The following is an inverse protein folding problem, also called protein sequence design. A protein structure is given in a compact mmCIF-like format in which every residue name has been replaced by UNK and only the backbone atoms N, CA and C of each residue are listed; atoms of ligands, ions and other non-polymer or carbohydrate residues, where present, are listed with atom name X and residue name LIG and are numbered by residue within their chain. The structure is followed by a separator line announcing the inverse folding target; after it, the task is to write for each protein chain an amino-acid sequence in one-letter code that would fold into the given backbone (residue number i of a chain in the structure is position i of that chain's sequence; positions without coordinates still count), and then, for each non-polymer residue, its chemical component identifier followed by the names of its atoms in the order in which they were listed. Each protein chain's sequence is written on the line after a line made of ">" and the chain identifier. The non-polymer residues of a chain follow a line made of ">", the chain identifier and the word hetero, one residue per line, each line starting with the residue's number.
data_IF_757905798094
#
_entry.id   IF_757905798094
#
_cell.length_a   1.000
_cell.length_b   1.000
_cell.length_c   1.000
_cell.angle_alpha   90.00
_cell.angle_beta   90.00
_cell.angle_gamma   90.00
#
_symmetry.space_group_name_H-M   'P 1'
#
loop_
_entity.id
_entity.type
_entity.pdbx_description
1 polymer ?
#
# COMPACT_ATOMS: atom_id res chain seq x y z
N UNK A 1 -27.01 -3.72 -49.27
CA UNK A 1 -26.81 -2.47 -48.45
C UNK A 1 -26.73 -2.64 -47.28
N UNK A 2 -25.44 -2.40 -46.71
CA UNK A 2 -25.20 -3.00 -45.06
C UNK A 2 -25.45 -1.33 -44.76
N UNK A 3 -26.29 -1.07 -44.13
CA UNK A 3 -26.40 0.42 -42.62
C UNK A 3 -26.31 -0.50 -41.89
N UNK A 4 -24.93 -0.66 -41.80
CA UNK A 4 -24.24 -1.21 -40.31
C UNK A 4 -24.56 -0.01 -39.48
N UNK A 5 -25.87 -0.83 -38.21
CA UNK A 5 -26.13 0.15 -37.56
C UNK A 5 -25.26 1.05 -36.59
N UNK A 6 -25.39 2.08 -37.15
CA UNK A 6 -24.63 2.93 -36.26
C UNK A 6 -24.72 2.93 -34.39
N UNK A 7 -25.95 3.11 -34.08
CA UNK A 7 -26.26 2.71 -32.76
C UNK A 7 -25.85 1.29 -31.65
N UNK A 8 -26.09 0.35 -32.51
CA UNK A 8 -24.91 -0.77 -32.45
C UNK A 8 -23.43 -0.64 -31.83
N UNK A 9 -23.12 0.28 -33.32
CA UNK A 9 -21.71 0.31 -33.17
C UNK A 9 -21.14 1.39 -31.82
N UNK A 10 -21.47 2.67 -32.09
CA UNK A 10 -21.11 3.31 -30.51
C UNK A 10 -21.88 2.75 -28.97
N UNK A 11 -22.97 1.80 -29.11
CA UNK A 11 -22.64 0.97 -27.99
C UNK A 11 -21.78 0.18 -27.63
N UNK A 12 -21.54 -0.42 -28.46
CA UNK A 12 -20.20 -1.90 -28.80
C UNK A 12 -19.15 -0.81 -27.88
N UNK A 13 -18.69 -0.30 -28.68
CA UNK A 13 -17.47 0.63 -28.26
C UNK A 13 -17.52 1.02 -26.87
N UNK A 14 -18.71 1.95 -26.35
CA UNK A 14 -18.53 2.22 -25.49
C UNK A 14 -18.15 1.15 -23.76
N UNK A 15 -19.38 0.02 -24.44
CA UNK A 15 -19.06 -1.16 -23.27
C UNK A 15 -17.34 -2.00 -23.63
N UNK A 16 -16.79 -1.39 -24.74
CA UNK A 16 -15.21 -1.84 -24.94
C UNK A 16 -14.77 -0.76 -24.01
N UNK A 17 -14.85 0.25 -23.95
CA UNK A 17 -14.07 1.01 -23.49
C UNK A 17 -14.00 1.28 -21.81
N UNK A 18 -15.29 0.90 -21.92
CA UNK A 18 -16.07 0.69 -20.08
C UNK A 18 -15.12 -0.64 -19.43
N UNK A 19 -15.27 -1.77 -20.10
CA UNK A 19 -14.51 -2.49 -20.15
C UNK A 19 -13.33 -2.86 -19.87
N UNK A 20 -12.29 -1.97 -20.76
CA UNK A 20 -10.99 -2.21 -20.92
C UNK A 20 -10.31 -0.97 -19.60
N UNK A 21 -11.76 0.15 -19.60
CA UNK A 21 -10.90 0.84 -18.10
C UNK A 21 -10.84 0.41 -16.91
N UNK A 22 -12.23 -0.44 -16.91
CA UNK A 22 -12.19 -1.00 -15.43
C UNK A 22 -11.04 -2.34 -15.65
N UNK A 23 -10.21 -2.73 -16.28
CA UNK A 23 -9.53 -4.13 -16.23
C UNK A 23 -8.20 -3.49 -15.71
N UNK A 24 -7.87 -2.17 -16.63
CA UNK A 24 -6.67 -1.11 -16.21
C UNK A 24 -6.94 -0.89 -15.10
N UNK A 25 -8.31 -0.17 -14.60
CA UNK A 25 -8.00 -0.07 -12.63
C UNK A 25 -8.12 -1.22 -11.69
N UNK A 26 -8.34 -2.23 -12.34
CA UNK A 26 -8.34 -3.77 -11.48
C UNK A 26 -6.67 -4.01 -11.71
N UNK A 27 -6.05 -4.32 -12.68
CA UNK A 27 -4.32 -4.19 -12.64
C UNK A 27 -3.74 -3.41 -11.47
N UNK A 28 -3.93 -2.14 -11.65
CA UNK A 28 -3.29 -0.99 -11.15
C UNK A 28 -3.99 -1.19 -9.44
N UNK A 29 -4.99 -1.26 -8.78
CA UNK A 29 -5.34 -2.36 -7.74
C UNK A 29 -4.37 -3.30 -7.40
N UNK A 30 -3.97 -4.29 -8.19
CA UNK A 30 -3.28 -5.43 -7.92
C UNK A 30 -2.29 -5.09 -7.68
N UNK A 31 -1.79 -4.14 -8.11
CA UNK A 31 -0.15 -3.86 -8.21
C UNK A 31 0.49 -2.67 -7.50
N UNK A 32 -0.52 -1.97 -6.78
CA UNK A 32 -0.77 -1.49 -5.73
C UNK A 32 -0.71 -2.19 -4.27
N UNK A 33 -1.61 -2.84 -4.30
CA UNK A 33 -2.12 -3.77 -3.17
C UNK A 33 -1.18 -4.39 -2.40
N UNK A 34 0.13 -5.24 -2.53
CA UNK A 34 1.04 -5.53 -2.06
C UNK A 34 2.12 -5.04 -1.61
N UNK A 35 1.94 -3.89 -1.37
CA UNK A 35 2.72 -3.12 -0.80
C UNK A 35 2.59 -1.88 0.22
N UNK A 36 3.41 -1.41 0.73
CA UNK A 36 3.59 -0.25 1.86
C UNK A 36 3.60 0.60 1.06
N UNK A 37 3.49 2.18 1.16
CA UNK A 37 4.15 3.44 0.46
C UNK A 37 4.22 4.62 1.93
N UNK A 38 5.29 4.34 2.07
CA UNK A 38 5.94 5.47 2.96
C UNK A 38 5.77 7.03 2.62
N UNK A 39 4.89 7.66 3.16
CA UNK A 39 4.53 9.09 1.70
C UNK A 39 5.62 10.11 2.05
N UNK A 40 5.92 10.54 3.64
CA UNK A 40 6.92 11.20 4.01
C UNK A 40 8.42 10.75 3.18
N UNK A 41 9.18 9.69 2.99
CA UNK A 41 10.22 9.38 2.88
C UNK A 41 10.08 8.26 1.22
N UNK A 42 9.23 8.86 0.27
CA UNK A 42 9.02 8.18 -0.84
C UNK A 42 9.94 6.71 -1.05
N UNK A 43 9.41 5.83 -0.34
CA UNK A 43 9.38 4.38 0.02
C UNK A 43 8.31 3.60 -0.40
N UNK A 44 9.05 2.15 -0.54
CA UNK A 44 7.96 1.43 -0.93
C UNK A 44 8.46 -0.09 -0.31
N UNK A 45 7.66 -1.01 0.39
CA UNK A 45 8.04 -1.89 0.91
C UNK A 45 7.28 -3.02 1.09
N UNK A 46 7.43 -4.30 0.49
CA UNK A 46 6.40 -5.32 0.32
C UNK A 46 6.05 -5.85 1.55
N UNK A 47 4.55 -6.07 1.45
CA UNK A 47 3.93 -6.47 2.76
C UNK A 47 3.97 -7.65 2.63
N UNK A 48 4.56 -8.21 3.35
CA UNK A 48 4.28 -9.73 4.24
C UNK A 48 2.83 -10.72 4.57
N UNK A 49 1.80 -9.66 4.25
CA UNK A 49 0.67 -10.05 4.56
C UNK A 49 -0.91 -9.28 3.03
N UNK A 50 -1.27 -9.66 2.65
CA UNK A 50 -2.32 -9.82 1.33
C UNK A 50 -3.17 -8.96 2.54
N UNK A 51 -3.11 -7.82 3.08
CA UNK A 51 -3.77 -6.92 3.63
C UNK A 51 -3.84 -5.60 3.74
N UNK A 52 -4.86 -5.05 3.65
CA UNK A 52 -5.20 -3.61 3.30
C UNK A 52 -4.38 -2.38 5.10
N UNK A 53 -3.83 -3.14 5.50
CA UNK A 53 -3.36 -2.34 6.40
C UNK A 53 -2.39 -1.72 6.42
N UNK A 54 -2.32 -0.28 6.85
CA UNK A 54 -1.10 0.50 6.24
C UNK A 54 -0.51 0.53 4.86
N UNK A 55 -1.78 0.95 4.27
CA UNK A 55 -1.31 0.57 2.70
C UNK A 55 -0.47 1.91 2.18
N UNK A 56 -0.69 3.22 2.92
CA UNK A 56 -0.16 4.34 2.69
C UNK A 56 0.33 4.51 4.73
N UNK A 57 1.73 4.46 4.44
CA UNK A 57 2.57 4.92 5.77
C UNK A 57 2.84 6.45 5.78
N UNK A 58 2.70 7.27 6.99
CA UNK A 58 2.51 8.76 7.33
C UNK A 58 3.90 8.98 8.41
N UNK A 59 4.28 10.24 8.64
CA UNK A 59 5.67 10.19 9.55
C UNK A 59 4.49 10.09 10.68
N UNK A 60 3.27 10.18 11.24
CA UNK A 60 2.95 10.19 12.56
C UNK A 60 2.52 8.68 12.70
N UNK A 61 2.48 7.42 12.07
CA UNK A 61 2.68 6.33 12.05
C UNK A 61 3.03 5.83 12.46
N UNK A 62 4.48 6.05 11.90
CA UNK A 62 6.19 5.68 12.08
C UNK A 62 6.43 5.89 13.79
N UNK A 63 5.78 7.45 14.16
CA UNK A 63 6.25 7.88 15.70
C UNK A 63 5.69 6.96 16.48
N UNK A 64 3.96 6.49 16.28
CA UNK A 64 3.29 6.10 16.87
C UNK A 64 3.83 4.60 17.03
N UNK A 65 4.24 3.62 15.58
CA UNK A 65 5.39 2.50 16.25
C UNK A 65 6.60 2.61 16.80
N UNK A 66 6.83 3.60 16.70
CA UNK A 66 8.35 3.90 17.51
C UNK A 66 7.92 4.29 19.24
N UNK A 67 7.52 5.17 19.22
CA UNK A 67 6.86 4.99 20.77
C UNK A 67 6.14 3.61 21.35
N UNK A 68 5.00 3.01 20.57
CA UNK A 68 4.95 1.47 21.18
C UNK A 68 5.86 0.62 21.42
N UNK A 69 7.10 0.74 20.35
CA UNK A 69 8.00 -0.49 20.39
C UNK A 69 8.83 0.19 21.53
N UNK A 70 9.23 1.57 22.01
CA UNK A 70 10.15 2.12 22.79
C UNK A 70 9.50 1.63 24.17
N UNK A 71 7.95 1.41 24.38
CA UNK A 71 7.40 1.10 25.35
C UNK A 71 7.09 0.04 25.94
N UNK A 72 7.28 -1.08 24.85
CA UNK A 72 6.52 -2.41 24.94
C UNK A 72 7.92 -3.15 25.48
N UNK A 73 7.36 -3.93 26.13
CA UNK A 73 8.26 -5.07 27.15
C UNK A 73 8.85 -6.13 25.47
N UNK A 74 9.91 -6.89 26.40
CA UNK A 74 10.29 -7.87 25.28
C UNK A 74 9.18 -8.59 24.54
N UNK A 75 8.37 -9.50 24.85
CA UNK A 75 7.20 -9.77 23.98
C UNK A 75 6.06 -9.24 22.87
N UNK A 76 5.64 -7.80 23.25
CA UNK A 76 5.27 -6.86 23.24
C UNK A 76 6.27 -5.79 21.65
N UNK A 77 7.22 -6.25 21.90
CA UNK A 77 8.28 -5.90 20.24
C UNK A 77 8.19 -6.88 19.41
N UNK A 78 8.39 -8.33 19.90
CA UNK A 78 8.20 -9.16 18.92
C UNK A 78 6.87 -9.03 17.78
N UNK A 79 5.81 -8.82 18.24
CA UNK A 79 4.32 -8.78 17.46
C UNK A 79 4.44 -7.42 16.83
N UNK A 80 5.32 -6.39 17.40
CA UNK A 80 5.28 -4.69 16.26
C UNK A 80 6.36 -5.54 15.46
N UNK A 81 7.20 -6.02 15.27
CA UNK A 81 8.31 -6.40 14.76
C UNK A 81 7.62 -7.27 13.08
N UNK A 82 6.75 -8.21 13.71
CA UNK A 82 5.81 -8.97 12.31
C UNK A 82 5.13 -8.24 11.42
N UNK A 83 4.83 -6.80 11.49
CA UNK A 83 5.15 -6.27 10.19
C UNK A 83 6.12 -5.61 9.33
N UNK A 84 6.08 -5.88 8.36
CA UNK A 84 7.55 -5.86 7.57
C UNK A 84 7.88 -4.26 7.47
N UNK A 85 7.11 -3.62 7.00
CA UNK A 85 7.31 -1.83 7.35
C UNK A 85 8.03 -1.59 8.82
N UNK A 86 7.52 -2.08 10.18
CA UNK A 86 7.80 -1.83 11.40
C UNK A 86 9.10 -1.86 11.54
N UNK A 87 9.62 -3.63 11.08
CA UNK A 87 10.89 -4.35 11.25
C UNK A 87 12.19 -3.42 10.06
N UNK A 88 11.89 -2.82 8.66
CA UNK A 88 12.09 -2.15 7.62
C UNK A 88 12.36 -1.04 8.04
N UNK A 89 11.54 -0.02 9.36
CA UNK A 89 11.99 1.18 9.64
C UNK A 89 12.57 1.35 11.51
N UNK A 90 12.37 0.13 12.05
CA UNK A 90 13.23 0.01 13.27
C UNK A 90 14.69 -0.21 12.91
N UNK A 91 14.56 -1.23 12.13
CA UNK A 91 16.05 -2.00 11.66
C UNK A 91 17.12 -1.50 10.72
N UNK A 92 16.13 -1.11 9.73
CA UNK A 92 17.15 -0.50 8.39
C UNK A 92 17.14 0.79 8.15
N UNK A 93 16.39 1.41 8.80
CA UNK A 93 16.53 2.91 8.72
C UNK A 93 17.29 3.70 10.41
N UNK A 94 18.35 4.91 10.08
CA UNK A 94 18.83 5.56 10.73
C UNK A 94 17.82 6.72 11.05
N UNK A 95 16.87 6.19 11.07
CA UNK A 95 15.31 6.82 11.71
C UNK A 95 15.81 7.18 13.07
N UNK A 96 17.12 8.01 13.76
CA UNK A 96 16.83 8.47 14.63
C UNK A 96 15.91 7.78 16.24
N UNK A 97 15.93 6.76 16.72
CA UNK A 97 15.40 6.36 17.85
C UNK A 97 16.32 7.21 18.48
N UNK A 98 15.50 7.79 19.07
CA UNK A 98 15.64 9.29 20.11
C UNK A 98 16.44 8.62 21.49
N UNK A 99 17.82 8.81 20.99
CA UNK A 99 18.73 8.09 22.19
C UNK A 99 17.88 8.52 23.49
N UNK A 100 17.62 7.55 24.00
CA UNK A 100 17.69 7.14 25.20
C UNK A 100 18.50 7.81 26.09
N UNK A 101 18.13 8.94 26.69
CA UNK A 101 19.20 9.55 27.70
C UNK A 101 18.94 8.91 28.91
#
# INVERSE_FOLDING_TARGET
>A
MYMYNRANYYKAKKQFLFARNTFVLFIALMLILPFHYVTGHFQIIPKNQWGFTHTFITESDINEALQEYNIAGKLGKDELIEQAWVQKMIYERDIPTAKAN
#
